data_IF_998089659297
#
_entry.id   IF_998089659297
#
_cell.length_a   1.000
_cell.length_b   1.000
_cell.length_c   1.000
_cell.angle_alpha   90.00
_cell.angle_beta   90.00
_cell.angle_gamma   90.00
#
_symmetry.space_group_name_H-M   'P 1'
#
loop_
_entity.id
_entity.type
_entity.pdbx_description
1 polymer ?
#
# COMPACT_ATOMS: atom_id res chain seq x y z
N UNK A 1 11.37 8.33 1.25
CA UNK A 1 11.20 7.57 0.04
C UNK A 1 11.75 6.77 -0.84
N UNK A 2 12.39 5.74 -0.78
CA UNK A 2 12.93 4.66 -1.88
C UNK A 2 12.44 4.74 -3.09
N UNK A 3 13.49 4.56 -4.35
CA UNK A 3 12.97 4.13 -5.81
C UNK A 3 11.78 3.02 -5.73
N UNK A 4 10.76 2.66 -6.07
CA UNK A 4 9.99 1.46 -6.53
C UNK A 4 10.93 0.24 -6.26
N UNK A 5 10.78 -0.17 -5.26
CA UNK A 5 11.68 -1.82 -5.07
C UNK A 5 11.71 -3.16 -6.36
N UNK A 6 10.32 -3.06 -6.78
CA UNK A 6 10.03 -3.80 -7.83
C UNK A 6 9.27 -5.27 -7.60
N UNK A 7 8.89 -5.32 -5.78
CA UNK A 7 8.17 -6.13 -4.89
C UNK A 7 6.82 -6.21 -5.75
N UNK A 8 6.35 -7.22 -6.03
CA UNK A 8 4.56 -7.82 -6.16
C UNK A 8 3.86 -8.49 -5.40
N UNK A 9 2.97 -7.54 -5.23
CA UNK A 9 2.22 -8.92 -4.36
C UNK A 9 1.88 -10.15 -4.58
N UNK A 10 1.96 -11.47 -3.83
CA UNK A 10 1.96 -12.57 -4.14
C UNK A 10 0.66 -12.67 -3.63
N UNK A 11 -0.52 -13.08 -4.08
CA UNK A 11 -1.94 -13.35 -3.84
C UNK A 11 -2.15 -15.16 -3.68
N UNK A 12 -1.04 -15.37 -3.37
CA UNK A 12 -1.06 -16.97 -2.49
C UNK A 12 -0.28 -16.87 -1.34
N UNK A 13 -0.32 -15.82 -1.13
CA UNK A 13 0.71 -15.29 0.63
C UNK A 13 0.37 -14.15 1.04
N UNK A 14 -1.35 -13.96 1.48
CA UNK A 14 -1.97 -12.71 2.06
C UNK A 14 -2.15 -13.01 3.62
N UNK A 15 -1.66 -11.91 4.40
CA UNK A 15 -1.95 -11.85 5.45
C UNK A 15 -3.03 -11.99 6.00
N UNK A 16 -3.96 -12.85 7.43
CA UNK A 16 -5.22 -13.01 7.58
C UNK A 16 -5.26 -11.18 7.80
N UNK A 17 -4.70 -10.28 8.25
CA UNK A 17 -4.76 -9.02 8.49
C UNK A 17 -5.46 -8.52 7.58
N UNK A 18 -4.42 -8.70 6.10
CA UNK A 18 -4.94 -8.14 4.82
C UNK A 18 -6.21 -8.56 4.22
N UNK A 19 -6.24 -9.72 4.80
CA UNK A 19 -7.86 -10.43 4.08
C UNK A 19 -8.97 -10.18 4.58
N UNK A 20 -8.80 -9.69 5.90
CA UNK A 20 -9.35 -8.73 6.15
C UNK A 20 -9.54 -7.86 6.06
N UNK A 21 -8.67 -7.00 5.76
CA UNK A 21 -8.57 -5.32 5.34
C UNK A 21 -8.90 -5.58 3.68
N UNK A 22 -9.12 -6.30 2.80
CA UNK A 22 -9.60 -6.33 1.63
C UNK A 22 -11.09 -6.53 1.56
N UNK A 23 -11.46 -7.20 2.48
CA UNK A 23 -13.28 -7.74 2.96
C UNK A 23 -13.57 -6.33 3.36
N UNK A 24 -13.59 -6.05 4.22
CA UNK A 24 -13.74 -5.00 4.63
C UNK A 24 -13.98 -3.36 4.20
N UNK A 25 -13.16 -3.40 3.41
CA UNK A 25 -12.74 -1.65 2.77
C UNK A 25 -12.89 -1.67 1.10
N UNK A 26 -13.68 -3.43 0.97
CA UNK A 26 -13.98 -3.48 -0.50
C UNK A 26 -13.43 -3.01 -1.50
N UNK A 27 -11.81 -3.29 -1.28
CA UNK A 27 -10.47 -3.74 -2.27
C UNK A 27 -10.57 -4.53 -2.72
N UNK A 28 -10.01 -4.21 -4.20
CA UNK A 28 -9.86 -5.76 -5.42
C UNK A 28 -8.12 -5.84 -5.65
N UNK A 29 -8.18 -6.93 -5.91
CA UNK A 29 -6.57 -7.67 -5.86
C UNK A 29 -6.10 -6.36 -7.46
N UNK A 30 -7.14 -5.91 -7.97
CA UNK A 30 -6.52 -5.13 -9.47
C UNK A 30 -6.10 -3.82 -8.70
N UNK A 31 -6.87 -3.13 -7.74
CA UNK A 31 -6.57 -1.79 -7.13
C UNK A 31 -5.08 -2.28 -6.61
N UNK A 32 -5.17 -2.75 -5.27
CA UNK A 32 -3.49 -3.44 -4.70
C UNK A 32 -2.55 -3.41 -5.82
N UNK A 33 -2.67 -4.20 -6.94
CA UNK A 33 -1.72 -4.44 -7.85
C UNK A 33 -1.50 -3.37 -8.86
N UNK A 34 -2.24 -2.22 -8.92
CA UNK A 34 -2.07 -0.84 -9.53
C UNK A 34 -1.12 0.14 -8.36
N UNK A 35 -1.70 0.23 -6.99
CA UNK A 35 -1.23 0.45 -6.34
C UNK A 35 0.23 0.60 -6.14
N UNK A 36 0.80 -0.65 -5.92
CA UNK A 36 1.79 -1.43 -5.89
C UNK A 36 2.88 -0.59 -6.87
N UNK A 37 2.24 -1.33 -8.29
CA UNK A 37 2.85 -0.42 -9.81
C UNK A 37 3.43 1.19 -9.17
N UNK A 38 2.07 1.62 -9.43
CA UNK A 38 2.51 3.30 -9.60
C UNK A 38 2.48 3.94 -8.07
N UNK A 39 2.66 3.61 -7.34
CA UNK A 39 3.03 4.51 -5.77
C UNK A 39 4.11 4.80 -5.78
N UNK A 40 4.15 5.67 -4.85
CA UNK A 40 5.42 6.28 -4.10
C UNK A 40 5.79 5.15 -3.02
N UNK A 41 7.05 4.47 -2.87
CA UNK A 41 6.98 3.35 -2.15
C UNK A 41 7.90 4.28 -0.56
N UNK A 42 7.19 4.11 0.47
CA UNK A 42 8.09 4.00 1.39
C UNK A 42 8.65 3.00 1.97
N UNK A 43 9.81 3.15 2.77
CA UNK A 43 10.50 1.94 3.48
C UNK A 43 10.20 1.89 4.97
N UNK A 44 9.79 0.66 5.05
CA UNK A 44 9.47 0.50 6.62
C UNK A 44 10.01 -0.45 7.53
N UNK A 45 10.64 -0.50 8.76
CA UNK A 45 11.04 -1.55 9.37
C UNK A 45 12.66 -2.05 8.69
N UNK A 46 13.57 -0.81 8.14
CA UNK A 46 15.08 -1.39 7.60
C UNK A 46 15.12 -2.33 6.24
N UNK A 47 14.23 -1.76 5.75
CA UNK A 47 13.51 -2.68 3.98
C UNK A 47 12.96 -3.84 4.50
N UNK A 48 12.12 -4.49 5.36
CA UNK A 48 11.50 -5.46 5.42
C UNK A 48 9.73 -5.24 5.02
N UNK A 49 9.47 -4.24 4.75
CA UNK A 49 8.37 -3.99 3.43
C UNK A 49 8.49 -2.40 3.19
N UNK A 50 7.07 -1.98 2.54
CA UNK A 50 6.88 -0.85 1.61
C UNK A 50 5.89 -0.92 1.88
N UNK A 51 5.38 0.37 2.58
CA UNK A 51 4.38 1.13 2.01
C UNK A 51 4.29 2.13 0.85
N UNK A 52 3.57 1.51 -0.31
CA UNK A 52 2.73 1.98 -1.70
C UNK A 52 2.22 2.98 -1.85
N UNK A 53 1.94 4.27 -1.65
CA UNK A 53 1.28 5.02 -1.59
C UNK A 53 0.67 6.10 -2.97
N UNK A 54 -0.66 5.94 -3.24
CA UNK A 54 -1.36 6.79 -4.06
C UNK A 54 -2.24 7.36 -3.67
N UNK A 55 -2.92 8.61 -4.41
CA UNK A 55 -3.93 9.12 -4.13
C UNK A 55 -5.33 8.60 -4.44
N UNK A 56 -5.01 7.22 -4.69
CA UNK A 56 -6.49 6.62 -4.59
C UNK A 56 -6.16 5.48 -3.58
N UNK A 57 -5.33 5.24 -2.87
CA UNK A 57 -5.44 3.87 -1.71
C UNK A 57 -3.93 3.58 -1.69
N UNK A 58 -3.58 3.27 -0.59
CA UNK A 58 -2.08 2.52 0.12
C UNK A 58 -2.21 1.04 -0.03
N UNK A 59 -0.94 0.41 -0.15
CA UNK A 59 -0.78 -1.19 0.39
C UNK A 59 0.55 -1.17 1.31
N UNK A 60 0.80 -2.10 1.89
CA UNK A 60 1.53 -2.79 2.79
C UNK A 60 2.21 -3.46 2.54
N UNK A 61 3.33 -4.01 1.68
CA UNK A 61 3.83 -5.08 0.89
C UNK A 61 5.45 -5.39 1.99
N UNK A 62 5.56 -6.66 2.42
CA UNK A 62 6.48 -7.08 2.66
C UNK A 62 7.27 -7.82 1.81
N UNK A 63 8.67 -7.95 1.99
CA UNK A 63 9.83 -8.52 1.03
C UNK A 63 9.55 -9.49 0.26
N UNK A 64 8.82 -10.14 0.76
CA UNK A 64 8.26 -11.72 0.30
C UNK A 64 7.16 -11.49 -0.49
N UNK A 65 6.83 -10.31 -1.05
CA UNK A 65 5.48 -10.07 -1.22
C UNK A 65 4.18 -10.21 -0.46
N UNK A 66 4.36 -10.09 0.75
CA UNK A 66 2.98 -10.76 1.57
C UNK A 66 2.24 -9.48 1.76
N UNK A 67 0.93 -9.55 1.16
CA UNK A 67 -0.06 -8.43 1.27
C UNK A 67 -0.12 -7.96 3.13
N UNK A 68 0.47 -6.92 3.65
CA UNK A 68 -0.02 -6.48 5.31
C UNK A 68 -1.10 -6.34 5.56
N UNK A 69 -1.72 -4.81 5.19
CA UNK A 69 -2.62 -4.76 4.99
C UNK A 69 -3.33 -3.06 3.67
N UNK A 70 -4.10 -2.96 3.86
CA UNK A 70 -4.65 -2.24 2.36
C UNK A 70 -5.54 -0.69 3.11
N UNK A 71 -5.30 0.50 2.49
CA UNK A 71 -6.01 1.32 2.91
C UNK A 71 -6.47 2.41 1.70
N UNK A 72 -7.69 2.39 1.41
CA UNK A 72 -8.28 2.87 0.46
C UNK A 72 -8.27 4.34 0.50
N UNK A 73 -8.45 5.74 -0.52
CA UNK A 73 -8.47 6.84 0.12
C UNK A 73 -9.40 7.52 0.84
N UNK A 74 -10.99 6.44 0.89
CA UNK A 74 -11.90 6.81 1.63
C UNK A 74 -11.72 6.70 2.98
N UNK A 75 -10.67 6.00 3.18
CA UNK A 75 -10.06 5.55 4.68
C UNK A 75 -9.06 6.05 5.05
N UNK A 76 -8.58 7.28 4.24
CA UNK A 76 -7.18 8.22 4.73
C UNK A 76 -7.65 9.13 5.75
N UNK A 77 -6.90 8.88 6.84
CA UNK A 77 -6.67 9.96 8.11
C UNK A 77 -6.02 10.96 7.72
N UNK A 78 -6.05 12.21 8.42
CA UNK A 78 -5.09 13.24 8.35
C UNK A 78 -4.17 12.82 8.08
N UNK A 79 -3.21 12.07 9.08
CA UNK A 79 -1.69 11.48 8.80
C UNK A 79 -1.61 10.91 7.28
N UNK A 80 -2.55 10.19 6.60
CA UNK A 80 -2.38 9.88 5.55
C UNK A 80 -2.63 10.57 3.83
N UNK A 81 -3.64 11.66 4.66
CA UNK A 81 -3.62 12.67 3.91
C UNK A 81 -2.38 13.76 3.67
N UNK A 82 -2.21 13.76 4.75
CA UNK A 82 -0.85 14.82 5.15
C UNK A 82 0.61 14.38 4.31
N UNK A 83 0.74 12.89 4.09
CA UNK A 83 1.56 11.98 3.61
C UNK A 83 1.23 12.08 1.99
N UNK A 84 0.34 12.18 2.06
CA UNK A 84 0.00 12.31 0.26
C UNK A 84 0.24 13.72 -0.26
N UNK A 85 0.00 14.64 0.35
CA UNK A 85 0.19 16.11 0.30
C UNK A 85 1.53 16.21 -0.28
N UNK A 86 2.46 15.89 0.87
CA UNK A 86 3.71 15.54 0.71
C UNK A 86 4.85 14.91 -0.43
N UNK A 87 4.14 13.80 -0.61
CA UNK A 87 4.25 13.18 -1.38
C UNK A 87 3.66 13.62 -3.10
N UNK A 88 2.95 13.90 -3.04
CA UNK A 88 1.88 14.59 -4.71
C UNK A 88 1.63 15.90 -4.80
N UNK A 89 2.10 17.10 -3.81
CA UNK A 89 1.79 18.30 -4.14
C UNK A 89 0.31 18.76 -3.51
N UNK A 90 -0.91 17.53 -3.67
CA UNK A 90 -1.97 17.73 -3.47
C UNK A 90 -2.53 16.33 -3.13
N UNK A 91 -4.12 16.75 -2.51
CA UNK A 91 -4.99 15.51 -2.16
C UNK A 91 -5.09 14.98 -3.69
#
# INVERSE_FOLDING_TARGET
>A
MVKNPGVKVDWSNVSDHGMQRLEQRGVSEAEVNSWVKNGKALEQNGGSKWLYVTKQGAAVVAKDGTLVTVIPAANYDANMWSTVTRLFGSK
#
